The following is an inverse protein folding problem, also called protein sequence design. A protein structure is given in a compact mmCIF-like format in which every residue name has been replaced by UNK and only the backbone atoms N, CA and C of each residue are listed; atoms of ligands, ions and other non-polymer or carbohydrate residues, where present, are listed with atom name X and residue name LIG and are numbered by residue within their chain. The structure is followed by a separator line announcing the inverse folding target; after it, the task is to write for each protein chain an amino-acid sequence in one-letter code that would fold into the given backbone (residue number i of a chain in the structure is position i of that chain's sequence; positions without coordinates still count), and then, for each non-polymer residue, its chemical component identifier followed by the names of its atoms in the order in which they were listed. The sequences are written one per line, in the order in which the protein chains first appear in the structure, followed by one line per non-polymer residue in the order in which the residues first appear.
data_IF_851031884834
#
_entry.id   IF_851031884834
#
_cell.length_a   1.000
_cell.length_b   1.000
_cell.length_c   1.000
_cell.angle_alpha   90.00
_cell.angle_beta   90.00
_cell.angle_gamma   90.00
#
_symmetry.space_group_name_H-M   'P 1'
#
loop_
_entity.id
_entity.type
_entity.pdbx_description
1 polymer ?
#
# COMPACT_ATOMS: atom_id res chain seq x y z
N UNK A 1 -8.21 5.31 -2.54
CA UNK A 1 -8.58 3.96 -2.65
C UNK A 1 -10.00 4.32 -0.97
N UNK A 2 -10.89 3.04 -1.28
CA UNK A 2 -12.12 3.00 -0.14
C UNK A 2 -11.82 1.37 -0.05
N UNK A 3 -12.62 0.84 1.22
CA UNK A 3 -12.50 -0.40 1.37
C UNK A 3 -12.96 -1.36 0.15
N UNK A 4 -14.27 -0.85 -0.38
CA UNK A 4 -15.07 -1.79 -1.72
C UNK A 4 -13.75 -1.84 -3.07
N UNK A 5 -13.11 -0.58 -3.22
CA UNK A 5 -11.76 -0.93 -4.09
C UNK A 5 -10.71 -1.95 -3.82
N UNK A 6 -10.20 -2.36 -2.30
CA UNK A 6 -9.37 -3.27 -1.75
C UNK A 6 -10.19 -4.82 -1.99
N UNK A 7 -11.41 -4.77 -1.68
CA UNK A 7 -12.23 -5.95 -1.62
C UNK A 7 -12.01 -6.52 -3.11
N UNK A 8 -12.73 -5.46 -4.07
CA UNK A 8 -12.04 -5.76 -5.75
C UNK A 8 -10.79 -6.35 -5.87
N UNK A 9 -10.26 -5.50 -5.43
CA UNK A 9 -8.40 -5.91 -5.38
C UNK A 9 -8.04 -7.39 -5.09
N UNK A 10 -8.60 -7.54 -3.47
CA UNK A 10 -8.20 -9.31 -2.93
C UNK A 10 -9.31 -10.15 -3.17
N UNK A 11 -10.09 -9.76 -4.55
CA UNK A 11 -11.54 -10.87 -4.36
C UNK A 11 -11.78 -11.26 -3.16
N UNK A 12 -12.43 -10.47 -2.47
CA UNK A 12 -13.20 -10.60 -1.03
C UNK A 12 -14.62 -10.89 -1.72
N UNK A 13 -15.43 -11.40 -1.55
CA UNK A 13 -16.84 -11.31 -1.34
C UNK A 13 -17.42 -11.14 -0.20
N UNK A 14 -18.46 -10.45 0.36
CA UNK A 14 -18.63 -10.59 2.03
C UNK A 14 -18.06 -9.17 2.45
N UNK A 15 -19.06 -9.38 3.94
CA UNK A 15 -18.31 -8.03 4.28
C UNK A 15 -18.06 -8.69 5.80
N UNK A 16 -17.50 -9.67 6.28
CA UNK A 16 -17.30 -10.50 7.55
C UNK A 16 -15.99 -10.03 8.09
N UNK A 17 -14.99 -9.43 6.97
CA UNK A 17 -14.08 -9.30 7.57
C UNK A 17 -13.76 -7.69 7.63
N UNK A 18 -14.30 -6.87 6.74
CA UNK A 18 -14.74 -5.04 6.97
C UNK A 18 -13.84 -4.45 7.58
N UNK A 19 -14.37 -4.88 8.79
CA UNK A 19 -13.13 -4.13 10.12
C UNK A 19 -12.09 -4.42 10.08
N UNK A 20 -11.32 -5.85 9.42
CA UNK A 20 -9.87 -5.86 9.60
C UNK A 20 -9.43 -5.23 8.53
N UNK A 21 -10.16 -5.62 7.43
CA UNK A 21 -9.73 -4.61 5.98
C UNK A 21 -9.23 -3.05 6.45
N UNK A 22 -10.14 -2.71 6.80
CA UNK A 22 -10.45 -0.86 7.21
C UNK A 22 -9.07 -0.66 8.01
N UNK A 23 -8.49 -1.65 9.12
CA UNK A 23 -7.89 -1.21 10.07
C UNK A 23 -6.50 -1.40 8.77
N UNK A 24 -5.93 -2.43 8.64
CA UNK A 24 -4.88 -2.89 6.96
C UNK A 24 -4.59 -1.67 6.06
N UNK A 25 -5.81 -1.43 5.71
CA UNK A 25 -6.04 -0.04 4.86
C UNK A 25 -5.89 1.26 5.75
N UNK A 26 -5.87 1.28 7.00
CA UNK A 26 -5.70 2.83 7.61
C UNK A 26 -3.89 2.87 8.13
N UNK A 27 -3.88 1.60 8.08
CA UNK A 27 -2.12 1.16 8.60
C UNK A 27 -0.78 1.27 7.54
N UNK A 28 -1.46 0.73 6.18
CA UNK A 28 -1.10 0.82 4.62
C UNK A 28 -0.97 2.36 4.21
N UNK A 29 -2.36 2.99 4.66
CA UNK A 29 -2.17 4.42 4.32
C UNK A 29 -0.45 5.04 5.25
N UNK A 30 -0.47 4.89 6.24
CA UNK A 30 0.41 5.70 7.46
C UNK A 30 1.50 4.97 7.37
N UNK A 31 1.38 3.50 6.76
CA UNK A 31 3.22 3.24 6.05
C UNK A 31 3.52 4.39 5.02
N UNK A 32 2.36 4.44 3.52
CA UNK A 32 3.10 5.25 2.61
C UNK A 32 3.22 6.31 3.45
N UNK A 33 2.43 7.06 4.02
CA UNK A 33 2.87 8.30 4.80
C UNK A 33 4.23 8.33 5.06
N UNK A 34 4.55 7.41 6.19
CA UNK A 34 5.84 7.49 6.85
C UNK A 34 7.21 7.13 6.16
N UNK A 35 7.09 6.82 4.57
CA UNK A 35 8.04 6.43 3.74
C UNK A 35 8.06 7.44 2.73
N UNK A 36 7.39 8.07 2.19
CA UNK A 36 6.77 9.23 0.78
C UNK A 36 6.72 10.54 1.47
N UNK A 37 6.12 10.92 2.99
CA UNK A 37 5.47 11.95 3.16
C UNK A 37 4.06 12.08 3.39
N UNK A 38 3.32 11.95 2.40
CA UNK A 38 2.08 11.61 1.75
C UNK A 38 1.58 10.29 1.30
N UNK A 39 -0.01 10.30 1.34
CA UNK A 39 -1.02 9.30 0.30
C UNK A 39 -1.79 10.47 -0.35
N UNK A 40 -1.51 10.25 -1.63
CA UNK A 40 -2.12 11.11 -2.59
C UNK A 40 -2.91 10.04 -3.21
N UNK A 41 -4.34 10.00 -2.96
CA UNK A 41 -5.31 9.54 -3.22
C UNK A 41 -5.66 9.69 -4.93
N UNK A 42 -5.25 10.22 -5.42
CA UNK A 42 -5.40 10.64 -6.64
C UNK A 42 -4.48 9.52 -7.81
N UNK A 43 -3.08 9.66 -7.41
CA UNK A 43 -1.73 9.13 -7.66
C UNK A 43 -1.79 7.46 -7.54
N UNK A 44 -2.68 7.04 -8.97
CA UNK A 44 -2.17 5.60 -8.93
C UNK A 44 -1.24 4.13 -8.56
N UNK A 45 -0.02 5.37 -9.00
CA UNK A 45 1.03 4.66 -7.91
C UNK A 45 1.02 4.17 -6.23
N UNK A 46 0.31 5.20 -6.07
CA UNK A 46 0.18 4.97 -4.57
C UNK A 46 -1.08 4.28 -4.58
N UNK A 47 -2.15 4.51 -4.75
CA UNK A 47 -2.95 3.37 -4.45
C UNK A 47 -2.53 2.16 -5.25
N UNK A 48 -2.10 1.66 -6.13
CA UNK A 48 -1.25 0.16 -6.36
C UNK A 48 -0.47 -0.22 -4.83
N UNK A 49 0.12 0.74 -4.42
CA UNK A 49 1.39 0.57 -3.53
C UNK A 49 0.38 -0.16 -2.27
N UNK A 50 -0.98 0.99 -2.02
CA UNK A 50 -1.59 0.61 -0.64
C UNK A 50 -2.21 -0.62 -1.22
N UNK A 51 -3.06 -0.74 -2.44
CA UNK A 51 -3.61 -2.05 -2.29
C UNK A 51 -2.46 -3.35 -2.11
N UNK A 52 -1.11 -3.36 -2.53
CA UNK A 52 -0.51 -4.60 -2.14
C UNK A 52 -0.10 -4.24 -0.86
N UNK A 53 -0.27 -3.15 -0.70
CA UNK A 53 0.62 -3.69 0.99
C UNK A 53 -0.48 -4.06 1.82
N UNK A 54 -1.80 -3.58 1.85
CA UNK A 54 -2.54 -4.32 2.36
C UNK A 54 -2.74 -5.95 2.03
N UNK A 55 -2.95 -6.16 0.64
CA UNK A 55 -3.01 -7.79 0.53
C UNK A 55 -1.37 -8.27 0.89
N UNK A 56 -0.30 -7.73 1.49
CA UNK A 56 0.43 -8.81 1.89
C UNK A 56 0.18 -8.60 3.87
N UNK A 57 -0.45 -7.67 4.06
CA UNK A 57 -1.10 -8.00 5.90
C UNK A 57 -2.09 -8.64 5.62
N UNK A 58 -2.89 -9.08 4.64
CA UNK A 58 -3.98 -9.89 4.74
C UNK A 58 -3.30 -11.19 4.53
N UNK A 59 -3.00 -11.42 3.13
CA UNK A 59 -2.51 -12.79 2.86
C UNK A 59 -1.41 -13.51 4.22
N UNK A 60 -0.68 -12.03 5.12
CA UNK A 60 0.51 -12.89 5.95
C UNK A 60 -0.46 -13.29 7.02
N UNK A 61 -1.57 -12.47 7.61
CA UNK A 61 -2.41 -12.43 8.87
C UNK A 61 -2.07 -13.52 9.80
N UNK A 62 -2.27 -14.94 9.07
CA UNK A 62 -1.63 -15.94 9.76
C UNK A 62 -0.23 -16.10 9.83
N UNK A 63 -0.12 -16.24 11.33
CA UNK A 63 1.66 -16.08 11.50
C UNK A 63 2.87 -17.38 11.16
N UNK A 64 2.23 -18.53 10.32
CA UNK A 64 2.91 -19.08 9.44
C UNK A 64 3.29 -19.50 8.25
N UNK A 65 3.63 -18.35 7.80
CA UNK A 65 4.56 -18.54 6.61
C UNK A 65 5.56 -18.27 6.17
N UNK A 66 6.65 -19.36 6.69
CA UNK A 66 8.53 -20.03 6.29
C UNK A 66 8.50 -19.28 4.60
N UNK A 67 8.65 -18.36 4.35
CA UNK A 67 9.08 -18.07 2.60
C UNK A 67 9.47 -16.97 2.57
N UNK A 68 10.86 -16.92 3.00
CA UNK A 68 11.56 -15.45 3.43
C UNK A 68 11.99 -15.24 1.97
N UNK A 69 11.37 -15.44 1.02
CA UNK A 69 12.42 -15.32 -0.64
C UNK A 69 11.02 -14.33 -1.12
N UNK A 70 9.48 -14.74 -0.82
CA UNK A 70 9.03 -14.01 -1.08
C UNK A 70 8.54 -12.54 -0.32
N UNK A 71 8.86 -12.99 0.69
CA UNK A 71 9.00 -11.58 1.85
C UNK A 71 9.55 -10.83 1.04
N UNK A 72 11.24 -11.05 0.59
CA UNK A 72 11.91 -10.31 -0.16
C UNK A 72 11.79 -9.66 -1.24
N UNK A 73 10.76 -10.36 -2.13
CA UNK A 73 10.65 -9.94 -3.38
C UNK A 73 9.83 -8.63 -3.24
N UNK A 74 8.55 -8.91 -2.80
CA UNK A 74 7.82 -8.24 -2.11
C UNK A 74 8.40 -6.90 -1.53
N UNK A 75 9.47 -6.60 -0.64
CA UNK A 75 9.54 -5.59 -0.12
C UNK A 75 11.02 -5.27 -1.31
N UNK A 76 11.39 -5.82 -1.96
CA UNK A 76 11.93 -5.12 -3.33
C UNK A 76 11.05 -3.80 -4.50
N UNK A 77 9.95 -4.63 -4.56
CA UNK A 77 9.05 -3.85 -5.29
C UNK A 77 8.21 -2.94 -4.68
N UNK A 78 7.83 -3.05 -3.16
CA UNK A 78 7.69 -1.86 -2.24
C UNK A 78 8.65 -0.83 -2.86
N UNK A 79 9.99 -1.17 -1.79
CA UNK A 79 10.86 -0.36 -2.05
C UNK A 79 11.10 0.73 -3.75
N UNK A 80 10.82 -0.03 -4.88
CA UNK A 80 10.90 0.02 -6.26
C UNK A 80 9.67 1.35 -6.21
N UNK A 81 8.76 1.13 -5.56
CA UNK A 81 7.64 1.99 -5.98
C UNK A 81 7.30 3.29 -5.21
N UNK A 82 7.96 2.94 -3.46
CA UNK A 82 8.08 4.34 -2.33
C UNK A 82 9.09 5.28 -3.25
N UNK A 83 10.38 4.44 -3.66
CA UNK A 83 11.74 5.94 -4.32
C UNK A 83 10.79 6.20 -5.57
N UNK A 84 9.90 5.73 -6.58
CA UNK A 84 9.64 6.40 -7.61
C UNK A 84 8.30 7.35 -7.11
N UNK A 85 7.73 7.37 -6.40
CA UNK A 85 7.18 8.21 -5.49
C UNK A 85 7.50 9.54 -4.93
N UNK A 86 8.40 9.11 -4.04
CA UNK A 86 9.92 10.27 -3.16
C UNK A 86 10.03 11.09 -3.88
N UNK A 87 10.48 10.12 -5.41
CA UNK A 87 11.09 11.37 -6.46
C UNK A 87 9.86 12.17 -7.09
N UNK A 88 8.88 11.65 -7.64
CA UNK A 88 7.40 11.93 -8.40
C UNK A 88 7.02 13.47 -7.04
N UNK A 89 7.33 13.38 -6.28
CA UNK A 89 6.52 14.46 -4.93
C UNK A 89 7.91 15.55 -4.98
N UNK A 90 9.12 15.10 -4.52
CA UNK A 90 9.85 16.27 -4.83
C UNK A 90 9.57 16.97 -5.72
N UNK A 91 10.14 16.57 -7.45
CA UNK A 91 9.45 17.16 -8.35
C UNK A 91 8.51 18.11 -8.21
N UNK A 92 7.41 17.99 -7.73
CA UNK A 92 6.08 18.42 -8.04
C UNK A 92 6.40 19.63 -6.95
N UNK A 93 7.14 19.64 -6.08
CA UNK A 93 7.17 20.36 -4.64
C UNK A 93 8.48 21.31 -5.40
N UNK A 94 9.47 21.39 -6.21
CA UNK A 94 10.15 21.56 -6.43
C UNK A 94 9.33 23.14 -8.06
N UNK A 95 8.64 22.73 -8.70
CA UNK A 95 8.27 22.85 -9.96
C UNK A 95 6.88 24.06 -8.99
N UNK A 96 6.31 23.87 -8.39
CA UNK A 96 5.73 24.66 -6.99
C UNK A 96 6.23 26.01 -6.27
N UNK A 97 7.54 25.71 -5.96
CA UNK A 97 8.03 26.40 -5.50
C UNK A 97 9.04 27.95 -6.31
N UNK A 98 9.18 26.94 -7.72
CA UNK A 98 9.33 28.15 -8.91
C UNK A 98 8.53 28.71 -9.48
#
# INVERSE_FOLDING_TARGET
MELEDIKSYLRIDGDEEDSLLRTMIDAGKEFIRSAVGEYDDTDSTAQVLLASVVQNMYDNRELMQSEQQVKKRIEYTFQSMILQLQMKYSLKQEEAES
#
